data_IF_524020376694
#
_entry.id   IF_524020376694
#
_cell.length_a   1.000
_cell.length_b   1.000
_cell.length_c   1.000
_cell.angle_alpha   90.00
_cell.angle_beta   90.00
_cell.angle_gamma   90.00
#
_symmetry.space_group_name_H-M   'P 1'
#
loop_
_entity.id
_entity.type
_entity.pdbx_description
1 polymer ?
#
# COMPACT_ATOMS: atom_id res chain seq x y z
N UNK A 1 45.70 27.34 29.24
CA UNK A 1 45.24 28.58 28.56
C UNK A 1 44.02 27.87 27.84
N UNK A 2 43.21 27.99 28.19
CA UNK A 2 42.06 27.82 27.35
C UNK A 2 41.25 29.04 26.95
N UNK A 3 41.43 29.45 25.90
CA UNK A 3 40.86 30.22 24.67
C UNK A 3 39.43 30.10 25.18
N UNK A 4 38.14 30.67 25.68
CA UNK A 4 37.15 31.02 25.55
C UNK A 4 36.46 31.65 24.50
N UNK A 5 36.63 31.72 23.02
CA UNK A 5 36.15 32.34 22.26
C UNK A 5 34.43 32.46 22.26
N UNK A 6 34.05 33.71 23.02
CA UNK A 6 32.75 33.88 23.12
C UNK A 6 31.68 34.18 21.54
N UNK A 7 31.04 33.31 21.08
CA UNK A 7 30.30 33.80 19.72
C UNK A 7 28.69 34.65 20.09
N UNK A 8 28.96 35.92 19.75
CA UNK A 8 28.23 36.95 19.67
C UNK A 8 27.22 36.44 19.17
N UNK A 9 26.40 36.14 19.13
CA UNK A 9 24.92 36.01 17.95
C UNK A 9 24.16 37.80 17.50
N UNK A 10 24.82 37.88 15.96
CA UNK A 10 24.41 39.05 15.02
C UNK A 10 24.32 38.59 13.61
N UNK A 11 22.88 38.27 13.21
CA UNK A 11 22.53 38.18 11.54
C UNK A 11 23.06 37.14 11.10
N UNK A 12 22.11 36.68 10.71
CA UNK A 12 21.50 35.24 9.93
C UNK A 12 22.53 35.11 8.71
N UNK A 13 23.09 33.95 8.66
CA UNK A 13 23.44 33.60 7.51
C UNK A 13 24.58 32.56 8.02
N UNK A 14 24.42 31.03 7.86
CA UNK A 14 25.33 29.53 7.96
C UNK A 14 25.76 29.06 6.46
N UNK A 15 26.61 29.29 5.74
CA UNK A 15 27.28 28.94 4.97
C UNK A 15 27.48 27.37 5.19
N UNK A 16 27.33 26.84 3.55
CA UNK A 16 27.43 25.08 3.80
C UNK A 16 28.73 25.17 3.52
N UNK A 17 29.76 24.42 4.80
CA UNK A 17 31.09 23.92 4.42
C UNK A 17 30.44 22.57 5.31
N UNK A 18 31.03 21.31 4.41
CA UNK A 18 30.36 20.06 4.75
C UNK A 18 31.41 19.64 5.95
N UNK A 19 30.67 18.84 6.94
CA UNK A 19 31.21 18.08 7.74
C UNK A 19 32.39 17.03 7.20
N UNK A 20 33.44 17.10 7.57
CA UNK A 20 34.67 16.30 6.88
C UNK A 20 34.69 15.53 8.50
N UNK A 21 34.66 14.28 8.58
CA UNK A 21 34.91 13.56 9.84
C UNK A 21 35.98 12.22 9.14
N UNK A 22 37.41 12.05 9.87
CA UNK A 22 38.17 10.77 9.34
C UNK A 22 37.98 10.87 7.89
N UNK A 23 38.32 12.56 7.27
CA UNK A 23 38.52 11.75 5.15
C UNK A 23 38.41 11.50 4.50
N UNK A 24 36.62 10.77 5.28
CA UNK A 24 35.62 10.61 4.05
C UNK A 24 34.63 11.72 3.74
N UNK A 25 34.55 12.06 2.42
CA UNK A 25 33.29 13.08 1.99
C UNK A 25 32.38 12.21 1.95
N UNK A 26 31.13 12.52 2.59
CA UNK A 26 30.08 12.02 2.66
C UNK A 26 28.94 12.22 1.55
N UNK A 27 28.82 13.16 0.78
CA UNK A 27 28.40 13.73 -0.27
C UNK A 27 28.36 13.01 -1.57
N UNK A 28 29.43 12.00 -1.92
CA UNK A 28 30.17 11.41 -3.44
C UNK A 28 28.68 10.27 -3.82
N UNK A 29 27.70 10.40 -3.45
CA UNK A 29 26.75 9.02 -3.95
C UNK A 29 25.53 9.65 -4.33
N UNK A 30 25.80 9.86 -5.84
CA UNK A 30 24.15 10.88 -6.76
C UNK A 30 22.97 9.67 -6.60
N UNK A 31 22.73 8.77 -5.51
CA UNK A 31 21.46 7.99 -5.13
C UNK A 31 21.27 8.27 -4.43
N UNK A 32 21.69 9.18 -3.17
CA UNK A 32 21.44 10.00 -1.88
C UNK A 32 20.78 10.77 -1.77
N UNK A 33 20.43 11.91 -3.30
CA UNK A 33 19.49 12.86 -3.00
C UNK A 33 17.85 12.39 -3.55
N UNK A 34 17.87 11.58 -4.77
CA UNK A 34 17.01 10.89 -4.91
C UNK A 34 16.06 10.27 -4.05
N UNK A 35 16.73 9.52 -3.53
CA UNK A 35 16.62 9.05 -1.96
C UNK A 35 15.89 9.78 -1.03
N UNK A 36 16.34 11.33 -0.81
CA UNK A 36 15.65 12.52 0.41
C UNK A 36 14.45 12.74 -0.91
N UNK A 37 14.64 13.20 -2.14
CA UNK A 37 13.49 13.31 -3.16
C UNK A 37 12.21 12.38 -2.76
N UNK A 38 12.27 11.39 -2.78
CA UNK A 38 11.32 10.50 -2.57
C UNK A 38 10.63 9.93 -0.93
N UNK A 39 11.86 10.11 -0.27
CA UNK A 39 11.67 10.01 1.06
C UNK A 39 10.49 11.77 1.95
N UNK A 40 11.13 12.54 1.24
CA UNK A 40 10.86 13.79 1.39
C UNK A 40 9.22 14.18 0.96
N UNK A 41 8.95 13.88 -0.34
CA UNK A 41 7.73 13.58 -1.30
C UNK A 41 6.64 12.61 0.16
N UNK A 42 7.37 11.47 0.62
CA UNK A 42 6.92 10.56 1.76
C UNK A 42 6.41 11.44 2.91
N UNK A 43 6.96 12.29 3.52
CA UNK A 43 6.90 13.01 4.74
C UNK A 43 7.74 11.88 5.64
N UNK A 44 8.57 11.01 5.71
CA UNK A 44 9.65 10.82 6.57
C UNK A 44 10.48 11.06 7.11
N UNK A 45 10.30 10.95 8.47
CA UNK A 45 11.16 11.64 9.66
C UNK A 45 12.99 11.45 9.27
N UNK A 46 13.77 12.14 8.91
CA UNK A 46 14.92 12.37 10.39
C UNK A 46 14.94 13.55 10.89
N UNK A 47 15.81 13.07 11.79
CA UNK A 47 16.27 14.28 13.15
C UNK A 47 16.99 15.77 12.70
N UNK A 48 16.17 16.19 12.06
CA UNK A 48 16.76 17.55 11.24
C UNK A 48 14.98 18.74 10.78
N UNK A 49 14.89 19.49 11.78
CA UNK A 49 13.68 20.40 11.76
C UNK A 49 13.63 21.06 9.97
N UNK A 50 12.82 20.44 8.99
CA UNK A 50 12.12 20.87 8.60
C UNK A 50 10.78 21.00 8.15
N UNK A 51 10.34 22.53 7.88
CA UNK A 51 8.86 23.01 8.87
C UNK A 51 7.71 22.32 7.42
N UNK A 52 8.21 21.90 6.79
CA UNK A 52 7.45 21.72 5.19
C UNK A 52 6.82 20.19 5.69
N UNK A 53 7.57 18.93 6.28
CA UNK A 53 6.48 18.03 6.37
C UNK A 53 5.52 17.64 7.17
N UNK A 54 5.14 18.30 8.50
CA UNK A 54 3.95 18.32 8.93
C UNK A 54 2.87 18.55 7.98
N UNK A 55 3.25 20.49 7.26
CA UNK A 55 2.58 20.85 6.18
C UNK A 55 1.70 19.63 5.24
N UNK A 56 2.51 18.99 4.81
CA UNK A 56 2.32 17.65 3.79
C UNK A 56 1.56 16.34 3.98
N UNK A 57 2.05 16.01 5.20
CA UNK A 57 0.94 14.96 6.54
C UNK A 57 -0.24 15.50 6.58
N UNK A 58 -0.94 16.69 6.96
CA UNK A 58 -1.70 17.70 7.36
C UNK A 58 -2.52 17.60 6.04
N UNK A 59 -1.83 18.29 5.04
CA UNK A 59 -2.21 17.95 3.42
C UNK A 59 -2.96 16.83 3.25
N UNK A 60 -2.65 15.65 3.12
CA UNK A 60 -2.89 14.80 2.50
C UNK A 60 -3.70 14.10 3.57
N UNK A 61 -3.77 13.98 4.95
CA UNK A 61 -5.25 14.22 6.28
C UNK A 61 -5.95 14.36 5.77
N UNK A 62 -6.29 15.50 5.36
CA UNK A 62 -7.35 16.30 4.96
C UNK A 62 -8.02 16.00 3.85
N UNK A 63 -7.16 16.05 2.39
CA UNK A 63 -7.46 15.31 1.81
C UNK A 63 -8.40 13.62 1.65
N UNK A 64 -7.40 13.13 3.19
CA UNK A 64 -8.50 11.98 3.16
C UNK A 64 -9.49 11.92 3.97
N UNK A 65 -9.79 12.96 4.45
CA UNK A 65 -10.93 13.30 5.44
C UNK A 65 -12.39 13.58 4.13
N UNK A 66 -11.90 14.36 3.72
CA UNK A 66 -12.53 15.04 2.45
C UNK A 66 -13.15 13.88 1.55
N UNK A 67 -12.11 12.80 1.54
CA UNK A 67 -12.66 11.52 0.61
C UNK A 67 -13.82 10.73 1.45
N UNK A 68 -13.28 10.23 2.58
CA UNK A 68 -14.05 9.97 3.51
C UNK A 68 -15.36 10.48 3.65
N UNK A 69 -15.71 11.52 3.97
CA UNK A 69 -16.76 12.25 3.88
C UNK A 69 -17.61 12.40 2.53
N UNK A 70 -17.42 12.17 1.77
CA UNK A 70 -17.56 12.05 0.30
C UNK A 70 -18.18 10.77 0.00
N UNK A 71 -17.40 9.89 0.35
CA UNK A 71 -17.32 8.19 -0.13
C UNK A 71 -17.70 7.26 1.02
N UNK A 72 -18.03 7.80 2.28
CA UNK A 72 -18.51 6.86 3.13
C UNK A 72 -17.68 6.22 3.69
N UNK A 73 -16.22 6.00 3.31
CA UNK A 73 -14.66 5.25 3.52
C UNK A 73 -13.71 5.76 3.05
N UNK A 74 -12.54 4.84 3.94
CA UNK A 74 -10.84 5.65 3.74
C UNK A 74 -10.38 4.40 2.66
N UNK A 75 -11.21 4.17 1.92
CA UNK A 75 -10.75 3.06 0.75
C UNK A 75 -10.05 3.43 -0.48
N UNK A 76 -9.30 4.15 -0.55
CA UNK A 76 -8.99 5.15 -1.59
C UNK A 76 -8.63 4.74 -2.92
N UNK A 77 -9.17 4.67 -3.89
CA UNK A 77 -8.69 3.51 -5.42
C UNK A 77 -7.59 4.09 -5.74
N UNK A 78 -6.42 3.36 -6.09
CA UNK A 78 -5.17 3.61 -7.13
C UNK A 78 -5.38 4.37 -8.00
N UNK A 79 -6.75 4.40 -9.08
CA UNK A 79 -6.99 4.57 -10.26
C UNK A 79 -7.76 5.96 -9.94
N UNK A 80 -7.19 6.91 -10.48
CA UNK A 80 -8.21 8.21 -10.41
C UNK A 80 -8.00 9.23 -9.94
N UNK A 81 -7.12 8.88 -8.29
CA UNK A 81 -6.70 9.87 -7.18
C UNK A 81 -5.50 10.08 -6.79
N UNK A 82 -4.71 9.51 -7.83
CA UNK A 82 -3.07 10.37 -8.12
C UNK A 82 -2.15 10.20 -6.47
N UNK A 83 -1.53 11.35 -5.91
CA UNK A 83 -1.02 11.28 -4.75
C UNK A 83 -1.53 10.99 -3.54
N UNK A 84 -2.74 11.40 -3.58
CA UNK A 84 -3.66 10.78 -2.01
C UNK A 84 -3.85 8.77 -2.05
N UNK A 85 -4.19 8.22 -2.95
CA UNK A 85 -4.44 7.05 -3.35
C UNK A 85 -2.70 6.25 -2.65
N UNK A 86 -1.84 6.89 -3.27
CA UNK A 86 -0.10 6.20 -3.24
C UNK A 86 0.16 6.73 -1.85
N UNK A 87 -0.48 7.94 -0.96
CA UNK A 87 0.22 7.94 0.34
C UNK A 87 -0.66 6.53 1.30
N UNK A 88 -2.23 6.96 0.86
CA UNK A 88 -2.79 5.88 1.68
C UNK A 88 -2.50 4.59 1.32
N UNK A 89 -1.72 4.17 0.55
CA UNK A 89 -1.18 2.63 0.47
C UNK A 89 -0.03 2.93 1.00
N UNK A 90 0.92 3.86 1.07
CA UNK A 90 2.51 3.69 1.80
C UNK A 90 2.13 3.63 3.35
N UNK A 91 1.22 4.34 4.17
CA UNK A 91 0.35 4.18 5.09
C UNK A 91 0.01 3.06 5.47
N UNK A 92 -0.41 2.20 4.93
CA UNK A 92 -0.61 0.59 5.11
C UNK A 92 0.24 -0.60 5.14
N UNK A 93 1.25 -0.27 4.26
CA UNK A 93 2.21 -0.70 3.93
C UNK A 93 3.59 -0.43 5.35
N UNK A 94 3.39 1.12 6.19
CA UNK A 94 4.42 1.17 6.65
C UNK A 94 3.30 0.72 8.14
N UNK A 95 2.22 0.34 8.37
CA UNK A 95 1.42 -0.03 9.27
C UNK A 95 1.87 -1.73 9.48
N UNK A 96 1.97 -1.92 8.54
CA UNK A 96 2.44 -3.53 8.13
C UNK A 96 3.76 -3.99 8.65
N UNK A 97 4.69 -3.23 8.30
CA UNK A 97 5.82 -3.23 9.11
C UNK A 97 6.11 -2.55 10.68
N UNK A 98 5.39 -1.88 11.14
CA UNK A 98 5.26 -1.60 12.61
C UNK A 98 4.02 -2.94 13.56
N UNK A 99 3.58 -3.14 12.56
CA UNK A 99 2.83 -4.49 13.38
C UNK A 99 3.73 -5.54 13.42
N UNK A 100 4.31 -6.34 12.16
CA UNK A 100 5.07 -7.05 12.59
C UNK A 100 6.53 -7.37 12.99
N UNK A 101 7.11 -6.43 14.03
CA UNK A 101 8.35 -6.15 14.80
C UNK A 101 9.19 -6.24 14.12
N UNK A 102 10.46 -5.82 14.70
CA UNK A 102 11.48 -6.24 13.77
C UNK A 102 12.33 -7.37 14.41
N UNK A 103 12.48 -7.82 13.04
CA UNK A 103 13.49 -9.17 12.58
C UNK A 103 14.09 -9.59 14.09
N UNK A 104 12.91 -11.09 14.70
CA UNK A 104 14.15 -11.39 15.81
C UNK A 104 15.29 -12.03 15.26
N UNK A 105 16.36 -11.04 16.21
CA UNK A 105 17.82 -11.84 15.62
C UNK A 105 18.63 -11.09 14.63
N UNK A 106 18.53 -10.17 14.66
CA UNK A 106 19.78 -9.13 14.37
C UNK A 106 20.75 -8.97 15.38
N UNK A 107 20.95 -9.83 16.39
CA UNK A 107 22.25 -10.09 16.66
C UNK A 107 23.16 -11.32 16.00
N UNK A 108 24.30 -10.59 15.80
CA UNK A 108 25.18 -11.49 15.19
C UNK A 108 25.23 -11.61 13.48
N UNK A 109 25.80 -10.98 12.89
CA UNK A 109 26.72 -10.97 11.63
C UNK A 109 25.10 -10.82 10.22
N UNK A 110 24.80 -9.80 10.35
CA UNK A 110 23.89 -9.63 9.03
C UNK A 110 24.78 -8.65 8.43
N UNK A 111 24.91 -8.90 6.90
CA UNK A 111 25.38 -7.60 5.76
C UNK A 111 24.55 -6.43 5.65
N UNK A 112 25.79 -5.39 5.59
CA UNK A 112 24.84 -4.16 5.69
C UNK A 112 23.80 -3.89 4.55
N UNK A 113 23.55 -4.72 3.69
CA UNK A 113 22.24 -5.00 2.80
C UNK A 113 21.13 -5.03 3.78
N UNK A 114 20.63 -5.44 4.93
CA UNK A 114 19.70 -5.49 5.66
C UNK A 114 19.02 -3.92 6.35
N UNK A 115 18.50 -3.17 5.22
CA UNK A 115 18.24 -2.09 5.69
C UNK A 115 16.55 -1.96 6.73
N UNK A 116 16.85 -1.80 8.28
CA UNK A 116 15.55 -1.20 8.89
C UNK A 116 14.55 -1.06 8.06
N UNK A 117 12.96 -2.01 8.17
CA UNK A 117 11.94 -1.55 7.44
C UNK A 117 11.53 -0.46 8.31
N UNK A 118 10.88 0.94 7.01
CA UNK A 118 10.31 2.17 7.64
C UNK A 118 9.23 1.70 8.50
N UNK A 119 8.95 2.35 9.70
CA UNK A 119 7.70 2.08 10.27
C UNK A 119 6.88 3.63 10.19
N UNK A 120 5.54 3.38 10.53
CA UNK A 120 4.80 4.82 10.80
C UNK A 120 4.80 5.08 12.52
N UNK A 121 4.93 6.60 12.40
CA UNK A 121 5.17 6.74 14.09
C UNK A 121 3.59 6.91 14.85
N UNK A 122 3.65 6.60 16.17
CA UNK A 122 2.85 5.92 16.69
C UNK A 122 1.52 7.41 16.96
N UNK A 123 1.91 8.49 16.79
CA UNK A 123 0.96 9.90 16.64
C UNK A 123 0.11 9.68 15.34
N UNK A 124 0.56 9.33 13.97
CA UNK A 124 -0.01 9.17 12.98
C UNK A 124 -0.60 8.04 12.73
N UNK A 125 -0.85 6.65 13.60
CA UNK A 125 -1.43 5.32 13.52
C UNK A 125 -2.50 6.30 14.44
N UNK A 126 -2.47 6.98 15.77
CA UNK A 126 -3.84 7.40 16.51
C UNK A 126 -4.79 8.20 15.57
N UNK A 127 -3.47 9.54 14.76
CA UNK A 127 -4.74 10.34 13.87
C UNK A 127 -5.77 9.52 12.88
N UNK A 128 -4.77 8.55 12.39
CA UNK A 128 -4.94 7.97 11.44
C UNK A 128 -7.08 6.67 12.27
N UNK A 129 -6.65 6.22 12.97
CA UNK A 129 -7.68 5.86 13.78
C UNK A 129 -8.66 6.45 14.29
N UNK A 130 -8.59 7.35 14.75
CA UNK A 130 -9.54 8.88 15.18
C UNK A 130 -10.61 8.95 13.98
N UNK A 131 -10.02 9.00 13.03
CA UNK A 131 -10.94 9.60 11.89
C UNK A 131 -11.49 7.88 11.15
N UNK A 132 -11.50 6.53 12.10
CA UNK A 132 -11.79 5.33 11.53
C UNK A 132 -11.37 4.62 10.35
N UNK A 133 -9.64 4.90 9.82
CA UNK A 133 -9.03 4.64 9.01
C UNK A 133 -9.16 3.23 9.02
N UNK A 134 -9.24 2.54 7.70
CA UNK A 134 -9.01 0.69 7.48
C UNK A 134 -7.69 0.47 7.08
N UNK A 135 -7.18 0.11 7.73
CA UNK A 135 -5.58 -0.75 7.65
C UNK A 135 -5.38 -1.60 6.62
N UNK A 136 -6.78 -2.18 6.86
CA UNK A 136 -6.46 -3.83 6.32
C UNK A 136 -7.79 -3.48 5.23
N UNK A 137 -7.93 -3.27 3.73
CA UNK A 137 -8.70 -3.19 2.84
C UNK A 137 -8.66 -4.80 2.13
N UNK A 138 -9.71 -5.58 3.23
CA UNK A 138 -10.40 -6.67 2.36
C UNK A 138 -11.12 -6.02 0.92
N UNK A 139 -10.75 -7.29 0.24
CA UNK A 139 -11.87 -7.05 -1.01
C UNK A 139 -12.93 -7.50 -0.80
N UNK A 140 -14.23 -6.11 -0.32
CA UNK A 140 -15.36 -7.19 -0.35
C UNK A 140 -15.57 -8.44 -0.79
N UNK A 141 -15.55 -9.46 -0.42
CA UNK A 141 -16.22 -10.99 -1.65
C UNK A 141 -17.55 -10.70 -1.82
N UNK A 142 -17.08 -9.76 -3.06
CA UNK A 142 -18.85 -10.35 -4.09
C UNK A 142 -19.86 -11.11 -3.59
N UNK A 143 -20.97 -11.62 -3.55
CA UNK A 143 -21.95 -12.34 -3.51
C UNK A 143 -21.60 -12.86 -4.71
N UNK A 144 -21.71 -14.56 -4.71
CA UNK A 144 -21.55 -15.30 -6.20
C UNK A 144 -22.76 -15.09 -7.00
N UNK A 145 -23.73 -14.26 -6.65
CA UNK A 145 -24.62 -14.09 -7.57
C UNK A 145 -24.03 -12.59 -8.65
N UNK A 146 -23.28 -11.61 -7.26
CA UNK A 146 -22.42 -10.62 -8.52
C UNK A 146 -21.91 -11.11 -9.14
N UNK A 147 -20.85 -11.75 -8.74
CA UNK A 147 -19.89 -12.26 -9.86
C UNK A 147 -20.75 -13.08 -10.86
N UNK A 148 -21.59 -13.82 -10.93
CA UNK A 148 -22.41 -14.58 -12.00
C UNK A 148 -23.06 -13.58 -13.38
N UNK A 149 -22.77 -12.05 -12.28
CA UNK A 149 -23.81 -11.19 -13.20
C UNK A 149 -22.51 -10.73 -13.85
N UNK A 150 -21.40 -10.27 -13.13
CA UNK A 150 -19.96 -10.06 -14.07
C UNK A 150 -19.88 -11.49 -15.55
N UNK A 151 -20.16 -12.26 -15.31
CA UNK A 151 -19.47 -13.52 -16.11
C UNK A 151 -20.67 -12.92 -17.52
N UNK A 152 -22.38 -12.78 -16.94
CA UNK A 152 -22.98 -12.83 -17.84
C UNK A 152 -22.40 -11.73 -19.01
N UNK A 153 -22.28 -10.87 -18.39
CA UNK A 153 -21.35 -9.19 -19.22
C UNK A 153 -20.42 -9.33 -20.02
N UNK A 154 -19.46 -10.39 -19.35
CA UNK A 154 -18.57 -10.96 -20.07
C UNK A 154 -19.02 -11.90 -21.36
N UNK A 155 -19.54 -12.83 -21.20
CA UNK A 155 -20.34 -13.57 -22.21
C UNK A 155 -20.67 -12.44 -23.20
N UNK A 156 -21.83 -11.79 -22.80
CA UNK A 156 -22.73 -10.47 -23.78
C UNK A 156 -21.38 -10.03 -24.65
N UNK A 157 -20.58 -9.59 -24.42
CA UNK A 157 -19.45 -8.70 -24.74
C UNK A 157 -18.07 -9.93 -25.75
N UNK A 158 -18.24 -10.77 -25.33
CA UNK A 158 -17.14 -12.00 -25.71
C UNK A 158 -18.02 -12.62 -26.46
N UNK A 159 -19.10 -13.19 -26.44
CA UNK A 159 -19.74 -14.39 -26.88
C UNK A 159 -19.57 -16.07 -26.28
N UNK A 160 -18.45 -15.92 -25.79
CA UNK A 160 -18.35 -17.18 -24.45
C UNK A 160 -17.95 -16.92 -23.34
N UNK A 161 -17.72 -17.89 -22.34
CA UNK A 161 -17.06 -17.77 -20.78
C UNK A 161 -15.58 -18.35 -20.71
N UNK A 162 -15.12 -18.09 -21.67
CA UNK A 162 -13.72 -18.30 -21.63
C UNK A 162 -12.52 -17.58 -21.01
N UNK A 163 -12.65 -17.07 -19.98
CA UNK A 163 -12.37 -16.23 -19.27
C UNK A 163 -11.00 -16.72 -18.77
N UNK A 164 -9.79 -16.45 -18.86
CA UNK A 164 -8.33 -16.67 -18.57
C UNK A 164 -8.28 -16.57 -17.19
N UNK A 165 -6.99 -17.62 -16.56
CA UNK A 165 -7.00 -17.22 -14.66
C UNK A 165 -6.42 -15.96 -14.65
N UNK A 166 -5.52 -15.30 -15.32
CA UNK A 166 -4.99 -14.04 -15.41
C UNK A 166 -5.27 -12.77 -16.29
N UNK A 167 -6.77 -12.78 -16.24
CA UNK A 167 -7.82 -11.95 -17.27
C UNK A 167 -7.32 -10.70 -16.71
N UNK A 168 -6.58 -9.99 -17.31
CA UNK A 168 -6.23 -8.57 -16.91
C UNK A 168 -7.30 -7.37 -16.81
N UNK A 169 -8.07 -7.55 -17.44
CA UNK A 169 -9.62 -6.68 -17.61
C UNK A 169 -10.47 -6.77 -16.03
N UNK A 170 -10.58 -7.84 -15.80
CA UNK A 170 -10.98 -8.07 -14.02
C UNK A 170 -9.94 -9.58 -13.77
N UNK A 171 -9.05 -9.65 -12.88
CA UNK A 171 -8.28 -10.66 -12.66
C UNK A 171 -8.91 -11.67 -11.87
N UNK A 172 -9.79 -10.79 -10.66
CA UNK A 172 -10.73 -11.32 -9.63
C UNK A 172 -12.11 -12.63 -10.24
N UNK A 173 -12.32 -12.10 -11.41
CA UNK A 173 -13.58 -12.52 -12.38
C UNK A 173 -12.76 -14.39 -12.71
N UNK A 174 -11.40 -13.44 -13.69
CA UNK A 174 -10.78 -15.01 -13.63
C UNK A 174 -10.71 -15.82 -12.75
N UNK A 175 -10.17 -15.18 -11.68
CA UNK A 175 -9.96 -16.33 -10.23
C UNK A 175 -11.28 -16.93 -10.46
N UNK A 176 -12.24 -15.97 -10.13
CA UNK A 176 -13.84 -16.51 -9.73
C UNK A 176 -14.35 -17.90 -10.53
N UNK A 177 -14.01 -17.61 -11.73
CA UNK A 177 -14.23 -18.89 -12.66
C UNK A 177 -13.77 -20.30 -13.01
N UNK A 178 -11.53 -19.91 -12.47
CA UNK A 178 -11.40 -20.81 -12.55
C UNK A 178 -11.30 -21.72 -11.01
N UNK A 179 -12.21 -20.63 -10.06
CA UNK A 179 -12.62 -21.49 -8.45
C UNK A 179 -13.75 -22.50 -9.08
N UNK A 180 -14.75 -21.90 -9.77
CA UNK A 180 -15.83 -22.36 -10.23
C UNK A 180 -15.85 -23.73 -10.59
N UNK A 181 -14.63 -24.16 -11.62
CA UNK A 181 -14.45 -25.10 -12.50
C UNK A 181 -13.67 -26.20 -10.85
N UNK A 182 -12.44 -25.83 -10.47
CA UNK A 182 -12.37 -26.86 -9.45
C UNK A 182 -13.18 -27.15 -8.76
N UNK A 183 -14.13 -26.49 -8.09
CA UNK A 183 -15.49 -26.65 -7.30
C UNK A 183 -16.62 -27.64 -8.25
N UNK A 184 -16.63 -27.60 -9.85
CA UNK A 184 -17.47 -28.64 -10.46
C UNK A 184 -16.38 -30.06 -10.31
N UNK A 185 -15.18 -30.11 -10.45
CA UNK A 185 -14.36 -31.35 -10.66
C UNK A 185 -14.34 -31.93 -9.28
N UNK A 186 -13.73 -31.07 -8.21
CA UNK A 186 -14.88 -31.67 -6.75
C UNK A 186 -15.62 -32.28 -6.62
N UNK A 187 -16.32 -31.74 -6.50
CA UNK A 187 -17.97 -32.40 -6.96
C UNK A 187 -18.46 -33.43 -7.62
N UNK A 188 -17.58 -33.25 -9.01
CA UNK A 188 -17.66 -34.92 -9.50
C UNK A 188 -17.03 -36.11 -9.21
N UNK A 189 -15.58 -35.38 -8.61
CA UNK A 189 -15.06 -36.98 -7.88
C UNK A 189 -15.48 -37.24 -6.35
N UNK A 190 -16.30 -36.72 -6.23
CA UNK A 190 -17.38 -37.20 -4.92
C UNK A 190 -16.32 -36.07 -3.59
N UNK A 191 -16.08 -35.10 -3.72
CA UNK A 191 -15.19 -34.23 -2.69
C UNK A 191 -16.12 -33.08 -2.27
N UNK A 192 -16.10 -32.95 -1.05
CA UNK A 192 -17.02 -31.29 -0.68
C UNK A 192 -16.89 -30.30 -1.31
N UNK A 193 -17.92 -29.51 -2.34
CA UNK A 193 -17.95 -28.65 -2.83
C UNK A 193 -18.77 -27.52 -2.80
N UNK A 194 -18.26 -26.66 -2.68
CA UNK A 194 -19.48 -25.05 -2.18
C UNK A 194 -20.19 -25.25 -3.38
N UNK A 195 -20.28 -25.65 -4.87
CA UNK A 195 -21.22 -25.18 -6.17
C UNK A 195 -22.44 -26.26 -5.56
N UNK A 196 -23.53 -25.57 -5.49
CA UNK A 196 -24.76 -26.21 -5.05
C UNK A 196 -25.29 -26.25 -6.90
N UNK A 197 -26.77 -27.32 -7.07
CA UNK A 197 -27.60 -27.69 -8.14
C UNK A 197 -27.55 -26.40 -8.38
N UNK A 198 -28.21 -25.28 -7.72
CA UNK A 198 -28.63 -23.99 -8.51
C UNK A 198 -27.13 -23.03 -9.29
N UNK A 199 -26.59 -23.37 -8.41
CA UNK A 199 -25.56 -22.78 -8.95
C UNK A 199 -24.68 -23.31 -10.31
N UNK A 200 -24.57 -24.50 -10.27
CA UNK A 200 -24.04 -25.30 -11.71
C UNK A 200 -25.51 -24.84 -12.95
N UNK A 201 -26.22 -25.08 -12.41
CA UNK A 201 -27.70 -24.97 -13.57
C UNK A 201 -27.63 -23.36 -13.97
N UNK A 202 -27.26 -22.02 -13.01
CA UNK A 202 -27.34 -21.18 -13.60
C UNK A 202 -26.23 -20.83 -14.44
N UNK A 203 -25.26 -21.49 -14.39
CA UNK A 203 -23.76 -21.70 -15.54
C UNK A 203 -23.82 -22.27 -16.52
N UNK A 204 -24.58 -23.55 -16.41
CA UNK A 204 -25.12 -24.13 -17.30
C UNK A 204 -25.82 -23.34 -18.52
N UNK A 205 -26.94 -23.02 -17.91
CA UNK A 205 -27.66 -21.87 -18.46
C UNK A 205 -27.00 -20.99 -19.22
N UNK A 206 -25.81 -20.59 -19.21
CA UNK A 206 -25.35 -19.50 -20.04
C UNK A 206 -23.83 -19.96 -20.62
N UNK A 207 -24.33 -21.49 -21.15
CA UNK A 207 -22.83 -22.08 -21.85
C UNK A 207 -21.83 -22.48 -20.98
N UNK A 208 -21.50 -22.07 -19.94
CA UNK A 208 -20.45 -22.23 -19.03
C UNK A 208 -19.63 -23.34 -19.46
N UNK A 209 -18.47 -23.37 -19.81
CA UNK A 209 -17.51 -24.49 -19.63
C UNK A 209 -16.66 -24.79 -19.02
N UNK A 210 -17.01 -25.61 -18.28
CA UNK A 210 -16.43 -26.78 -17.35
C UNK A 210 -14.57 -26.94 -17.17
#
# INVERSE_FOLDING_TARGET
MNDNVRLDLVGGKIFNEGLILNGKNFYSDGNRFERIKVLTFLGMVWEFPNEDYEEIWQKHFRQLMEYKEKHGNSNVPQKGFGKLSWWVKIQRELYGNTTRGPIPNAIDNVPLRARPKQTIPQHRIQQLESMGFEWRIRPVALKWIDRYQELVQYKNANGDCNIPQKFNPNPILGKWVMKQRGFYYDKVRGRKSPLTYERQEKLESIGFCW
#
